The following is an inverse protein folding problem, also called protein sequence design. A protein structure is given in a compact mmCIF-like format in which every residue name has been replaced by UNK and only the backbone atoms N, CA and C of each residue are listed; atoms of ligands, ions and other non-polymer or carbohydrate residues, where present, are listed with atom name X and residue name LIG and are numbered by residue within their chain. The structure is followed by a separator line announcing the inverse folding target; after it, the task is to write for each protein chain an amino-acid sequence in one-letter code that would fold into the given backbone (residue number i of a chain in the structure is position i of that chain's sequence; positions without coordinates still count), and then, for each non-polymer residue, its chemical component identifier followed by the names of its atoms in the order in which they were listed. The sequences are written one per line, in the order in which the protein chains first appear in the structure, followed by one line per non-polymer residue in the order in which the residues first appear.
data_IF_332190880938
#
_entry.id   IF_332190880938
#
_cell.length_a   1.000
_cell.length_b   1.000
_cell.length_c   1.000
_cell.angle_alpha   90.00
_cell.angle_beta   90.00
_cell.angle_gamma   90.00
#
_symmetry.space_group_name_H-M   'P 1'
#
loop_
_entity.id
_entity.type
_entity.pdbx_description
1 polymer ?
#
# COMPACT_ATOMS: atom_id res chain seq x y z
N UNK A 1 27.41 -46.33 -34.08
CA UNK A 1 27.27 -45.36 -32.71
C UNK A 1 26.05 -45.22 -32.37
N UNK A 2 25.33 -45.59 -31.42
CA UNK A 2 24.13 -45.29 -31.25
C UNK A 2 24.10 -43.53 -30.47
N UNK A 3 23.16 -43.16 -30.93
CA UNK A 3 22.87 -41.69 -30.32
C UNK A 3 21.92 -42.17 -28.84
N UNK A 4 22.44 -41.98 -27.80
CA UNK A 4 22.01 -42.19 -26.57
C UNK A 4 21.42 -41.26 -26.41
N UNK A 5 19.75 -41.15 -25.83
CA UNK A 5 19.02 -40.34 -25.63
C UNK A 5 19.15 -39.46 -24.97
N UNK A 6 18.92 -38.13 -24.57
CA UNK A 6 19.21 -36.80 -23.59
C UNK A 6 19.42 -37.31 -22.21
N UNK A 7 18.11 -38.15 -22.02
CA UNK A 7 17.53 -38.74 -20.58
C UNK A 7 18.50 -39.71 -19.86
N UNK A 8 19.32 -40.62 -20.98
CA UNK A 8 20.15 -41.50 -20.51
C UNK A 8 21.50 -40.63 -20.00
N UNK A 9 21.72 -39.89 -20.13
CA UNK A 9 22.97 -38.37 -20.01
C UNK A 9 23.09 -38.89 -18.29
N UNK A 10 24.15 -39.27 -17.68
CA UNK A 10 24.33 -39.38 -16.22
C UNK A 10 23.95 -37.92 -15.91
N UNK A 11 23.36 -37.81 -14.73
CA UNK A 11 23.26 -36.13 -14.16
C UNK A 11 24.15 -35.49 -13.88
N UNK A 12 24.29 -34.55 -15.03
CA UNK A 12 25.94 -33.63 -14.18
C UNK A 12 25.03 -32.80 -13.32
N UNK A 13 25.68 -32.77 -11.86
CA UNK A 13 25.12 -31.44 -10.90
C UNK A 13 25.28 -30.03 -11.29
N UNK A 14 23.80 -29.83 -11.79
CA UNK A 14 24.04 -28.24 -12.28
C UNK A 14 25.02 -27.22 -11.40
N UNK A 15 25.65 -27.29 -10.01
CA UNK A 15 26.23 -26.50 -9.08
C UNK A 15 27.94 -26.58 -9.13
N UNK A 16 28.24 -27.41 -10.10
CA UNK A 16 29.36 -28.20 -9.87
C UNK A 16 30.51 -27.15 -11.40
N UNK A 17 29.34 -26.35 -11.75
CA UNK A 17 29.63 -25.34 -13.00
C UNK A 17 29.14 -24.04 -12.57
N UNK A 18 28.40 -23.62 -11.50
CA UNK A 18 28.30 -22.39 -11.22
C UNK A 18 29.21 -21.63 -10.31
N UNK A 19 29.94 -21.73 -11.03
CA UNK A 19 31.66 -20.92 -10.35
C UNK A 19 31.20 -19.54 -10.71
N UNK A 20 30.54 -19.01 -11.55
CA UNK A 20 30.22 -17.45 -11.49
C UNK A 20 28.66 -16.99 -11.40
N UNK A 21 28.52 -17.31 -9.95
CA UNK A 21 27.49 -16.65 -8.81
C UNK A 21 27.34 -15.36 -9.55
N UNK A 22 26.43 -15.05 -10.45
CA UNK A 22 26.12 -13.42 -10.58
C UNK A 22 25.69 -13.02 -9.08
N UNK A 23 26.37 -12.23 -8.86
CA UNK A 23 26.13 -11.46 -7.75
C UNK A 23 25.03 -10.56 -7.91
N UNK A 24 23.58 -11.54 -7.16
CA UNK A 24 22.26 -11.03 -7.06
C UNK A 24 22.22 -9.50 -6.93
N UNK A 25 22.07 -9.35 -8.29
CA UNK A 25 21.44 -7.79 -8.39
C UNK A 25 20.17 -7.28 -7.60
N UNK A 26 20.78 -6.69 -6.16
CA UNK A 26 19.55 -6.07 -6.07
C UNK A 26 19.08 -5.00 -6.76
N UNK A 27 17.55 -5.56 -7.35
CA UNK A 27 16.84 -4.87 -8.01
C UNK A 27 16.80 -3.66 -7.35
N UNK A 28 17.44 -2.30 -7.92
CA UNK A 28 16.95 -1.09 -6.94
C UNK A 28 15.44 -0.41 -7.92
N UNK A 29 14.72 -1.26 -7.24
CA UNK A 29 13.34 -0.81 -7.29
C UNK A 29 13.15 1.40 -7.07
N UNK A 30 13.13 1.64 -8.10
CA UNK A 30 12.56 2.96 -7.86
C UNK A 30 11.33 3.30 -7.43
N UNK A 31 11.04 3.65 -5.87
CA UNK A 31 10.10 3.55 -5.20
C UNK A 31 9.28 4.71 -5.96
N UNK A 32 10.09 5.77 -6.01
CA UNK A 32 9.13 7.19 -6.70
C UNK A 32 9.35 6.95 -7.86
N UNK A 33 8.25 7.21 -8.46
CA UNK A 33 8.11 7.56 -10.45
C UNK A 33 7.99 9.25 -10.33
N UNK A 34 8.65 9.77 -10.64
CA UNK A 34 8.41 11.07 -10.84
C UNK A 34 6.84 11.13 -11.63
N UNK A 35 5.77 11.95 -10.78
CA UNK A 35 4.91 11.89 -11.49
C UNK A 35 4.03 13.38 -10.83
N UNK A 36 3.84 14.14 -11.78
CA UNK A 36 3.40 15.36 -11.97
C UNK A 36 1.52 15.65 -12.06
N UNK A 37 0.82 14.12 -12.17
CA UNK A 37 -0.76 14.47 -12.48
C UNK A 37 -1.10 14.22 -10.69
N UNK A 38 -2.21 15.29 -10.68
CA UNK A 38 -3.57 15.24 -9.94
C UNK A 38 -3.10 13.10 -8.89
N UNK A 39 -3.31 13.47 -7.50
CA UNK A 39 -3.06 12.64 -6.65
C UNK A 39 -4.17 12.57 -5.77
N UNK A 40 -5.00 11.27 -5.40
CA UNK A 40 -5.92 11.28 -4.28
C UNK A 40 -4.96 10.75 -2.80
N UNK A 41 -4.94 12.42 -2.39
CA UNK A 41 -4.04 12.65 -0.96
C UNK A 41 -5.10 11.69 -0.20
N UNK A 42 -6.09 12.11 0.17
CA UNK A 42 -7.48 11.68 1.18
C UNK A 42 -7.93 10.52 0.42
N UNK A 43 -7.67 9.22 1.16
CA UNK A 43 -8.11 7.91 0.37
C UNK A 43 -8.51 7.08 1.43
N UNK A 44 -9.52 6.06 1.04
CA UNK A 44 -9.48 5.08 2.28
C UNK A 44 -9.32 3.68 1.56
N UNK A 45 -8.75 3.32 1.93
CA UNK A 45 -8.04 1.84 1.42
C UNK A 45 -8.97 0.28 2.10
N UNK A 46 -9.31 -0.11 1.47
CA UNK A 46 -10.19 -1.24 2.20
C UNK A 46 -9.35 -2.70 1.66
N UNK A 47 -8.63 -3.57 2.44
CA UNK A 47 -7.92 -4.67 2.13
C UNK A 47 -8.41 -5.94 2.68
N UNK A 48 -9.08 -6.73 1.67
CA UNK A 48 -9.28 -8.02 1.60
C UNK A 48 -8.44 -8.59 1.78
N UNK A 49 -8.31 -9.61 2.32
CA UNK A 49 -7.45 -11.28 2.95
C UNK A 49 -8.61 -12.14 2.12
N UNK A 50 -8.18 -13.28 1.38
CA UNK A 50 -8.04 -14.41 0.99
C UNK A 50 -7.84 -15.61 2.22
N UNK A 51 -8.99 -15.88 2.80
CA UNK A 51 -9.06 -16.94 3.80
C UNK A 51 -9.50 -18.30 3.91
N UNK A 52 -9.20 -18.46 2.45
CA UNK A 52 -9.19 -19.71 1.66
C UNK A 52 -8.74 -20.79 2.41
N UNK A 53 -8.34 -22.29 1.51
CA UNK A 53 -7.44 -23.13 1.79
C UNK A 53 -6.28 -22.81 1.52
N UNK A 54 -5.84 -21.94 0.63
CA UNK A 54 -4.86 -21.39 0.19
C UNK A 54 -3.87 -20.74 0.89
N UNK A 55 -4.57 -20.11 2.14
CA UNK A 55 -3.64 -19.15 3.13
C UNK A 55 -2.61 -19.97 3.85
N UNK A 56 -3.35 -21.37 4.01
CA UNK A 56 -2.49 -22.36 4.86
C UNK A 56 -1.29 -23.09 4.29
N UNK A 57 -1.19 -22.87 2.42
CA UNK A 57 0.13 -23.51 1.73
C UNK A 57 1.19 -22.88 2.62
N UNK A 58 2.27 -23.87 2.69
CA UNK A 58 3.60 -23.29 2.61
C UNK A 58 4.88 -23.15 1.15
N UNK A 59 4.20 -22.56 0.10
CA UNK A 59 4.42 -22.54 -0.75
C UNK A 59 5.70 -21.63 -0.56
N UNK A 60 5.25 -20.63 0.11
CA UNK A 60 6.07 -19.65 0.73
C UNK A 60 6.22 -19.71 2.64
N UNK A 61 7.98 -20.66 2.45
CA UNK A 61 7.95 -20.88 4.16
C UNK A 61 7.59 -20.01 5.14
N UNK A 62 7.12 -19.78 6.34
CA UNK A 62 6.14 -21.24 6.80
C UNK A 62 4.84 -21.52 6.04
N UNK A 63 4.47 -20.37 5.84
CA UNK A 63 2.72 -20.38 5.63
C UNK A 63 2.86 -18.67 4.88
N UNK A 64 1.68 -19.00 3.31
CA UNK A 64 1.47 -17.30 3.40
C UNK A 64 0.25 -16.84 4.59
N UNK A 65 -0.55 -17.27 5.07
CA UNK A 65 -0.29 -16.85 6.82
C UNK A 65 0.53 -15.95 7.60
N UNK A 66 1.71 -16.58 7.64
CA UNK A 66 2.45 -16.26 8.63
C UNK A 66 3.07 -14.76 7.75
N UNK A 67 3.40 -14.56 6.32
CA UNK A 67 3.97 -14.59 5.51
C UNK A 67 3.40 -12.58 5.10
N UNK A 68 1.71 -13.04 5.05
CA UNK A 68 0.77 -12.16 5.01
C UNK A 68 0.72 -11.07 6.30
N UNK A 69 0.96 -11.81 7.36
CA UNK A 69 0.60 -11.12 8.81
C UNK A 69 2.20 -10.12 9.07
N UNK A 70 3.62 -10.90 8.74
CA UNK A 70 4.41 -9.71 9.17
C UNK A 70 4.37 -8.85 7.92
N UNK A 71 4.46 -9.23 6.71
CA UNK A 71 3.85 -7.66 5.75
C UNK A 71 3.42 -6.81 5.87
N UNK A 72 2.24 -7.06 5.97
CA UNK A 72 0.82 -6.73 6.42
C UNK A 72 1.31 -5.60 8.17
N UNK A 73 1.68 -6.05 9.05
CA UNK A 73 2.49 -5.62 10.00
C UNK A 73 3.55 -4.44 9.58
N UNK A 74 4.69 -4.77 8.54
CA UNK A 74 5.59 -3.26 8.35
C UNK A 74 4.71 -2.36 7.54
N UNK A 75 3.59 -2.95 6.98
CA UNK A 75 2.80 -2.03 5.89
C UNK A 75 1.98 -0.89 6.46
N UNK A 76 1.16 -1.31 7.45
CA UNK A 76 0.34 -0.35 8.76
C UNK A 76 0.73 0.63 8.71
N UNK A 77 1.95 0.44 9.50
CA UNK A 77 2.50 1.85 10.46
C UNK A 77 3.49 2.84 9.32
N UNK A 78 4.11 2.29 8.03
CA UNK A 78 4.12 2.69 7.32
C UNK A 78 3.68 3.81 5.74
N UNK A 79 2.54 3.29 6.32
CA UNK A 79 0.54 3.57 5.61
C UNK A 79 0.61 5.07 5.80
N UNK A 80 0.48 4.78 7.62
CA UNK A 80 0.17 6.05 8.12
C UNK A 80 0.89 7.41 8.35
N UNK A 81 2.58 6.66 8.22
CA UNK A 81 3.74 7.70 7.89
C UNK A 81 3.41 8.34 7.02
N UNK A 82 3.05 7.80 5.54
CA UNK A 82 3.11 8.82 4.38
C UNK A 82 1.69 9.25 4.29
N UNK A 83 0.57 8.68 4.66
CA UNK A 83 -0.67 8.52 4.39
C UNK A 83 -1.32 8.69 5.76
N UNK A 84 -1.27 9.88 6.63
CA UNK A 84 -1.62 10.17 8.07
C UNK A 84 -3.63 10.46 8.18
N UNK A 85 -4.13 11.13 7.44
CA UNK A 85 -5.26 11.40 6.77
C UNK A 85 -6.12 10.57 6.01
N UNK A 86 -5.64 9.17 6.05
CA UNK A 86 -6.36 8.14 4.79
C UNK A 86 -6.54 7.05 6.07
N UNK A 87 -7.69 6.54 5.32
CA UNK A 87 -8.12 5.46 6.33
C UNK A 87 -7.80 4.04 5.78
N UNK A 88 -7.91 3.00 7.11
CA UNK A 88 -7.43 1.73 6.62
C UNK A 88 -8.78 1.19 6.69
N UNK A 89 -9.10 0.14 6.90
CA UNK A 89 -10.13 -1.44 6.56
C UNK A 89 -9.81 -2.55 6.42
N UNK A 90 -10.14 -3.50 6.85
CA UNK A 90 -9.71 -4.87 6.42
C UNK A 90 -11.13 -5.79 6.82
N UNK A 91 -11.11 -6.71 5.55
CA UNK A 91 -12.19 -7.45 5.66
C UNK A 91 -10.93 -9.06 4.90
N UNK A 92 -11.61 -10.08 6.33
CA UNK A 92 -10.99 -11.44 5.72
C UNK A 92 -12.54 -12.22 5.12
N UNK A 93 -11.87 -12.78 4.04
CA UNK A 93 -13.03 -13.39 3.24
C UNK A 93 -12.79 -14.65 2.51
N UNK A 94 -13.92 -15.57 2.38
CA UNK A 94 -13.59 -17.15 1.76
C UNK A 94 -14.99 -17.16 0.87
N UNK A 95 -15.91 -17.85 0.76
CA UNK A 95 -17.21 -18.14 0.17
C UNK A 95 -17.70 -16.58 0.92
N UNK A 96 -17.68 -16.58 2.31
CA UNK A 96 -18.04 -15.53 3.18
C UNK A 96 -17.34 -14.00 3.90
N UNK A 97 -17.79 -13.37 3.86
CA UNK A 97 -17.21 -12.10 4.96
C UNK A 97 -17.20 -12.78 6.33
N UNK A 98 -15.32 -13.24 6.93
CA UNK A 98 -15.44 -14.01 7.99
C UNK A 98 -15.82 -12.52 9.43
N UNK A 99 -14.45 -11.61 8.91
CA UNK A 99 -14.40 -10.67 10.03
C UNK A 99 -14.39 -9.19 9.08
N UNK A 100 -14.60 -8.10 9.65
CA UNK A 100 -14.31 -6.98 9.24
C UNK A 100 -13.70 -6.03 10.33
N UNK A 101 -12.99 -4.87 10.07
CA UNK A 101 -12.31 -4.20 11.14
C UNK A 101 -12.11 -2.81 10.28
N UNK A 102 -12.02 -1.53 11.00
CA UNK A 102 -11.50 -0.02 11.00
C UNK A 102 -10.84 0.29 11.84
N UNK A 103 -10.45 -0.80 12.91
CA UNK A 103 -9.77 0.02 14.17
C UNK A 103 -8.28 0.21 13.61
N UNK A 104 -7.50 1.43 14.15
CA UNK A 104 -5.79 1.21 13.40
C UNK A 104 -5.40 0.45 14.41
N UNK A 105 -5.82 0.11 15.57
CA UNK A 105 -4.53 -0.44 16.45
C UNK A 105 -5.16 -1.79 17.05
N UNK A 106 -5.32 -2.73 15.68
CA UNK A 106 -5.47 -4.24 15.97
C UNK A 106 -4.09 -5.15 15.53
N UNK A 107 -3.98 -6.21 16.81
CA UNK A 107 -3.30 -6.92 16.23
C UNK A 107 -4.00 -7.70 14.54
N UNK A 108 -2.85 -7.76 13.96
CA UNK A 108 -3.19 -8.57 12.31
C UNK A 108 -2.82 -10.32 12.56
N UNK A 109 -2.15 -10.77 13.33
CA UNK A 109 -1.74 -12.12 13.63
C UNK A 109 -3.25 -12.80 14.47
N UNK A 110 -3.48 -11.89 15.58
CA UNK A 110 -5.35 -12.21 15.86
C UNK A 110 -6.20 -12.45 14.73
N UNK A 111 -6.69 -11.30 13.99
CA UNK A 111 -6.96 -11.12 13.07
C UNK A 111 -7.02 -12.30 12.23
N UNK A 112 -5.85 -12.37 11.71
CA UNK A 112 -5.80 -13.70 10.96
C UNK A 112 -5.37 -15.13 11.22
N UNK A 113 -6.28 -15.37 12.89
CA UNK A 113 -5.85 -16.41 13.36
C UNK A 113 -7.17 -17.36 13.03
N UNK A 114 -8.06 -16.92 12.02
CA UNK A 114 -8.97 -17.89 11.49
C UNK A 114 -8.68 -18.71 10.69
N UNK A 115 -8.56 -20.13 10.59
CA UNK A 115 -8.73 -21.44 9.66
C UNK A 115 -8.84 -20.73 8.51
N UNK A 116 -8.01 -21.44 7.56
CA UNK A 116 -8.32 -21.11 6.02
C UNK A 116 -9.33 -22.13 5.57
N UNK A 117 -10.44 -22.06 5.28
CA UNK A 117 -11.51 -22.51 4.94
C UNK A 117 -12.47 -22.68 3.79
N UNK A 118 -12.91 -23.65 3.01
CA UNK A 118 -13.58 -23.25 1.68
C UNK A 118 -12.51 -22.57 0.41
N UNK A 119 -13.12 -22.07 -0.19
CA UNK A 119 -13.13 -21.33 -1.52
C UNK A 119 -13.00 -19.82 -1.29
N UNK A 120 -12.20 -19.10 -2.21
CA UNK A 120 -12.40 -17.56 -2.31
C UNK A 120 -13.64 -16.99 -3.42
N UNK A 121 -14.39 -16.38 -2.76
CA UNK A 121 -15.09 -15.84 -3.80
C UNK A 121 -15.01 -14.29 -3.60
N UNK A 122 -14.47 -13.94 -5.17
CA UNK A 122 -14.23 -12.71 -5.31
C UNK A 122 -15.15 -11.76 -5.09
N UNK A 123 -16.48 -12.12 -5.62
CA UNK A 123 -17.68 -11.49 -5.74
C UNK A 123 -18.43 -10.96 -4.46
N UNK A 124 -18.34 -11.81 -3.43
CA UNK A 124 -19.01 -11.41 -2.40
C UNK A 124 -17.67 -10.72 -1.57
N UNK A 125 -16.50 -10.80 -1.35
CA UNK A 125 -15.36 -9.91 -1.16
C UNK A 125 -16.14 -8.52 -1.28
N UNK A 126 -15.98 -8.37 -3.04
CA UNK A 126 -16.02 -7.11 -3.87
C UNK A 126 -17.46 -6.08 -3.07
N UNK A 127 -18.97 -7.31 -3.38
CA UNK A 127 -20.15 -6.52 -3.22
C UNK A 127 -19.72 -6.22 -1.81
N UNK A 128 -19.40 -6.71 -0.45
CA UNK A 128 -19.23 -6.20 0.87
C UNK A 128 -18.63 -5.02 0.87
N UNK A 129 -17.54 -4.74 0.06
CA UNK A 129 -16.31 -3.96 -0.16
C UNK A 129 -17.25 -2.21 -0.73
N UNK A 130 -17.83 -2.90 -1.73
CA UNK A 130 -18.78 -1.54 -2.22
C UNK A 130 -19.75 -1.22 -1.09
N UNK A 131 -19.97 -1.85 -0.58
CA UNK A 131 -21.03 -1.63 0.94
C UNK A 131 -20.40 -0.80 2.15
N UNK A 132 -18.90 -1.10 2.12
CA UNK A 132 -18.48 -0.40 3.24
C UNK A 132 -17.62 1.35 2.54
N UNK A 133 -17.47 1.24 1.42
CA UNK A 133 -16.77 2.35 0.78
C UNK A 133 -18.36 3.06 -0.08
N UNK A 134 -19.38 3.06 -0.04
CA UNK A 134 -20.45 3.48 -0.64
C UNK A 134 -20.66 4.76 -0.07
N UNK A 135 -20.98 5.17 1.18
CA UNK A 135 -20.94 6.17 2.35
C UNK A 135 -19.70 6.85 2.75
N UNK A 136 -18.37 6.56 1.95
CA UNK A 136 -17.26 7.55 1.79
C UNK A 136 -17.34 8.01 0.88
N UNK A 137 -16.90 9.55 1.36
CA UNK A 137 -16.51 10.93 0.14
C UNK A 137 -15.30 10.77 -0.34
N UNK A 138 -14.07 9.98 0.22
CA UNK A 138 -13.06 10.60 -0.65
C UNK A 138 -12.73 9.44 -1.61
N UNK A 139 -11.18 8.98 -2.04
CA UNK A 139 -10.46 8.30 -3.08
C UNK A 139 -11.08 6.76 -2.39
N UNK A 140 -11.71 5.89 -3.58
CA UNK A 140 -11.65 4.45 -2.74
C UNK A 140 -11.13 3.63 -3.27
N UNK A 141 -10.38 3.04 -2.89
CA UNK A 141 -9.26 1.81 -3.43
C UNK A 141 -9.65 0.79 -2.43
N UNK A 142 -9.47 -0.19 -3.39
CA UNK A 142 -9.69 -1.96 -2.50
C UNK A 142 -8.59 -2.63 -3.40
N UNK A 143 -7.75 -3.34 -2.08
CA UNK A 143 -6.93 -4.24 -2.25
C UNK A 143 -7.11 -5.48 -1.90
N UNK A 144 -6.98 -6.27 -3.13
CA UNK A 144 -7.14 -7.90 -2.64
C UNK A 144 -6.08 -8.60 -2.63
N UNK A 145 -5.71 -9.62 -1.65
CA UNK A 145 -4.44 -10.39 -1.41
C UNK A 145 -5.08 -12.02 -1.60
N UNK A 146 -4.79 -12.31 -2.57
CA UNK A 146 -5.17 -13.67 -2.36
C UNK A 146 -3.46 -14.50 -3.16
N UNK A 147 -4.39 -16.00 -2.19
CA UNK A 147 -2.98 -17.16 -2.87
C UNK A 147 -4.06 -18.14 -3.30
N UNK A 148 -5.21 -17.95 -3.64
CA UNK A 148 -6.29 -18.86 -4.55
C UNK A 148 -5.84 -18.73 -6.28
N UNK A 149 -5.53 -19.43 -7.24
CA UNK A 149 -6.17 -19.58 -8.26
C UNK A 149 -7.03 -20.03 -8.71
N UNK A 150 -8.38 -20.45 -7.94
CA UNK A 150 -9.24 -21.04 -8.37
C UNK A 150 -10.44 -20.25 -7.19
N UNK A 151 -11.93 -19.38 -7.88
CA UNK A 151 -12.37 -18.27 -7.41
C UNK A 151 -14.02 -19.21 -7.68
N UNK A 152 -14.61 -18.96 -6.54
CA UNK A 152 -16.10 -20.20 -6.42
C UNK A 152 -17.12 -18.55 -6.16
N UNK A 153 -17.75 -18.33 -7.36
CA UNK A 153 -18.43 -17.11 -7.35
C UNK A 153 -20.21 -17.82 -7.27
N UNK A 154 -21.25 -17.21 -6.83
CA UNK A 154 -22.46 -17.69 -7.25
C UNK A 154 -22.88 -16.96 -8.58
N UNK A 155 -22.56 -15.67 -8.85
CA UNK A 155 -23.05 -15.07 -10.19
C UNK A 155 -21.92 -14.07 -11.26
N UNK A 156 -22.72 -13.88 -12.05
CA UNK A 156 -21.88 -13.18 -12.89
C UNK A 156 -21.27 -12.05 -12.15
N UNK A 157 -20.28 -11.53 -13.37
CA UNK A 157 -19.40 -10.11 -12.74
C UNK A 157 -20.20 -8.97 -13.22
N UNK A 158 -21.16 -9.31 -14.70
CA UNK A 158 -21.45 -8.10 -14.70
C UNK A 158 -22.13 -6.83 -14.41
N UNK A 159 -22.91 -7.48 -12.95
CA UNK A 159 -23.25 -5.83 -12.05
C UNK A 159 -22.38 -5.67 -11.32
N UNK A 160 -21.27 -6.16 -11.23
CA UNK A 160 -19.92 -5.48 -10.44
C UNK A 160 -19.21 -4.32 -10.99
N UNK A 161 -19.07 -4.59 -12.34
CA UNK A 161 -19.02 -4.23 -13.50
C UNK A 161 -18.99 -2.22 -13.67
N UNK A 162 -20.25 -2.75 -13.58
CA UNK A 162 -21.72 -1.36 -13.43
C UNK A 162 -21.25 -0.66 -11.57
N UNK A 163 -21.57 -1.04 -10.49
CA UNK A 163 -21.37 -0.93 -9.24
C UNK A 163 -19.64 -0.10 -9.45
N UNK A 164 -19.06 -0.42 -10.19
CA UNK A 164 -17.35 -0.33 -9.96
C UNK A 164 -17.43 1.32 -10.68
N UNK A 165 -18.06 1.42 -11.56
CA UNK A 165 -17.84 2.90 -12.17
C UNK A 165 -18.85 4.01 -11.57
N UNK A 166 -19.93 3.37 -10.84
CA UNK A 166 -20.76 3.88 -10.34
C UNK A 166 -20.13 4.77 -8.82
N UNK A 167 -19.51 4.01 -8.45
CA UNK A 167 -18.84 4.22 -7.39
C UNK A 167 -17.15 5.11 -7.04
N UNK A 168 -16.54 4.64 -8.37
CA UNK A 168 -15.64 5.26 -8.55
C UNK A 168 -14.14 4.67 -8.04
N UNK A 169 -14.50 3.23 -7.71
CA UNK A 169 -13.30 2.85 -7.11
C UNK A 169 -12.39 1.87 -7.99
N UNK A 170 -11.11 2.07 -7.76
CA UNK A 170 -9.75 1.81 -8.09
C UNK A 170 -9.41 0.19 -7.07
N UNK A 171 -9.38 -0.63 -7.83
CA UNK A 171 -9.11 -2.16 -7.60
C UNK A 171 -8.02 -2.61 -7.86
N UNK A 172 -6.91 -2.81 -6.70
CA UNK A 172 -5.80 -3.71 -7.02
C UNK A 172 -5.72 -4.84 -6.40
N UNK A 173 -5.29 -5.90 -6.53
CA UNK A 173 -4.83 -7.39 -6.74
C UNK A 173 -3.81 -7.87 -6.68
N UNK A 174 -3.38 -8.40 -5.76
CA UNK A 174 -2.27 -9.07 -5.45
C UNK A 174 -2.55 -10.59 -5.39
N UNK A 175 -2.11 -11.21 -6.54
CA UNK A 175 -1.91 -13.00 -6.68
C UNK A 175 -0.90 -13.56 -6.17
N UNK A 176 -0.55 -14.34 -5.23
CA UNK A 176 0.31 -14.74 -4.65
C UNK A 176 0.98 -15.96 -6.25
N UNK A 177 0.17 -16.34 -6.66
CA UNK A 177 0.63 -17.80 -7.02
C UNK A 177 0.31 -17.93 -8.80
N UNK A 178 -0.17 -16.43 -8.75
CA UNK A 178 -0.35 -16.50 -10.55
C UNK A 178 -1.26 -15.24 -11.29
N UNK A 179 -0.85 -14.84 -12.61
CA UNK A 179 -1.95 -13.77 -13.03
C UNK A 179 -3.44 -14.76 -13.56
N UNK A 180 -4.71 -14.16 -13.08
CA UNK A 180 -5.92 -14.76 -13.37
C UNK A 180 -6.56 -13.84 -14.31
N UNK A 181 -7.28 -14.19 -15.72
CA UNK A 181 -7.70 -13.16 -16.35
C UNK A 181 -8.82 -11.81 -15.42
N UNK A 182 -9.77 -12.85 -14.73
CA UNK A 182 -10.69 -12.44 -14.25
C UNK A 182 -10.27 -10.81 -13.68
N UNK A 183 -8.91 -11.64 -12.94
CA UNK A 183 -8.52 -10.14 -11.72
C UNK A 183 -8.01 -9.24 -12.90
N UNK A 184 -7.28 -9.48 -13.93
CA UNK A 184 -6.98 -8.55 -15.31
C UNK A 184 -8.18 -7.69 -15.88
N UNK A 185 -9.08 -8.36 -15.66
CA UNK A 185 -9.92 -7.38 -16.34
C UNK A 185 -10.54 -6.19 -15.59
N UNK A 186 -10.92 -6.74 -14.02
CA UNK A 186 -11.71 -6.23 -12.85
C UNK A 186 -10.32 -4.92 -13.06
N UNK A 187 -9.35 -4.99 -12.76
CA UNK A 187 -8.27 -4.15 -11.90
C UNK A 187 -8.08 -3.12 -13.71
N UNK A 188 -8.42 -3.61 -14.98
CA UNK A 188 -7.83 -2.85 -16.07
C UNK A 188 -9.29 -2.21 -16.59
N UNK A 189 -10.74 -2.64 -15.83
CA UNK A 189 -12.08 -1.95 -15.60
C UNK A 189 -11.99 -0.69 -14.89
N UNK A 190 -11.44 -1.07 -13.63
CA UNK A 190 -11.00 0.29 -12.20
C UNK A 190 -10.04 0.89 -12.17
N UNK A 191 -9.40 0.66 -13.20
CA UNK A 191 -8.38 1.55 -13.65
C UNK A 191 -6.96 1.69 -12.16
N UNK A 192 -7.45 0.39 -11.72
CA UNK A 192 -6.06 0.16 -10.83
C UNK A 192 -4.94 -1.69 -11.57
N UNK A 193 -4.10 -2.05 -10.66
CA UNK A 193 -3.69 -2.98 -11.01
C UNK A 193 -2.97 -4.65 -10.61
N UNK A 194 -3.34 -5.46 -11.76
CA UNK A 194 -2.83 -6.36 -10.89
C UNK A 194 -1.25 -6.76 -10.95
N UNK A 195 -0.74 -7.27 -9.66
CA UNK A 195 0.50 -8.00 -9.37
C UNK A 195 0.39 -9.34 -8.71
N UNK A 196 1.40 -9.80 -9.70
CA UNK A 196 1.99 -11.10 -9.27
C UNK A 196 3.65 -11.13 -8.52
N UNK A 197 3.84 -11.47 -7.36
CA UNK A 197 4.54 -11.14 -6.77
C UNK A 197 5.10 -12.47 -7.57
N UNK A 198 7.28 -12.20 -7.22
CA UNK A 198 8.02 -13.30 -7.76
C UNK A 198 8.31 -14.32 -6.17
N UNK A 199 8.76 -13.38 -5.43
CA UNK A 199 9.07 -13.47 -4.17
C UNK A 199 8.64 -12.66 -3.11
N UNK A 200 8.76 -12.95 -2.01
CA UNK A 200 8.17 -12.23 -0.65
C UNK A 200 8.81 -11.28 -0.48
N UNK A 201 10.11 -10.51 -1.16
CA UNK A 201 10.89 -9.21 -0.76
C UNK A 201 10.08 -8.48 -1.91
N UNK A 202 9.49 -9.21 -3.34
CA UNK A 202 8.79 -8.53 -4.17
C UNK A 202 7.50 -8.06 -3.89
N UNK A 203 6.73 -8.62 -2.67
CA UNK A 203 5.59 -8.64 -2.63
C UNK A 203 5.81 -7.25 -1.09
N UNK A 204 6.45 -7.34 -0.41
CA UNK A 204 6.73 -6.19 0.53
C UNK A 204 7.25 -5.04 -0.52
N UNK A 205 7.71 -4.73 -1.64
CA UNK A 205 7.87 -3.98 -2.37
C UNK A 205 6.49 -3.37 -2.84
N UNK A 206 5.46 -4.45 -3.51
CA UNK A 206 4.72 -4.10 -3.81
C UNK A 206 3.36 -3.08 -3.41
N UNK A 207 3.50 -3.51 -2.07
CA UNK A 207 2.51 -3.08 -0.29
C UNK A 207 3.48 -1.86 -0.34
N UNK A 208 5.17 -1.87 -0.71
CA UNK A 208 5.46 -0.48 -0.41
C UNK A 208 4.62 1.10 -1.41
N UNK A 209 4.75 0.75 -2.47
CA UNK A 209 4.28 0.81 -3.77
C UNK A 209 2.78 1.81 -3.63
N UNK A 210 2.11 1.00 -3.28
CA UNK A 210 1.12 1.58 -2.72
C UNK A 210 0.61 2.26 -1.56
N UNK A 211 1.80 2.43 -0.73
CA UNK A 211 1.36 3.39 0.15
C UNK A 211 1.70 4.99 -0.61
N UNK A 212 1.79 4.96 -2.08
CA UNK A 212 1.91 6.10 -2.83
C UNK A 212 0.86 6.19 -3.36
N UNK A 213 -0.21 7.61 -3.02
CA UNK A 213 -1.33 7.99 -3.65
C UNK A 213 -1.13 7.94 -5.48
N UNK A 214 -2.64 7.55 -5.77
CA UNK A 214 -2.45 6.95 -7.23
C UNK A 214 -3.11 8.27 -8.58
N UNK A 215 -2.77 8.45 -9.39
CA UNK A 215 -3.10 9.42 -10.39
C UNK A 215 -4.56 8.95 -10.39
N UNK A 216 -5.69 10.47 -10.36
CA UNK A 216 -6.97 10.70 -10.32
C UNK A 216 -7.01 11.50 -11.45
N UNK A 217 -7.76 10.82 -12.61
CA UNK A 217 -8.22 11.15 -13.64
C UNK A 217 -9.71 11.81 -13.72
N UNK A 218 -10.07 11.27 -12.99
CA UNK A 218 -11.81 11.33 -12.68
C UNK A 218 -12.53 11.65 -11.63
N UNK A 219 -11.17 12.55 -10.41
CA UNK A 219 -12.14 12.80 -9.40
C UNK A 219 -12.59 14.78 -9.47
N UNK A 220 -13.75 14.77 -9.16
CA UNK A 220 -14.29 16.30 -8.83
C UNK A 220 -12.93 16.69 -7.68
N UNK A 221 -13.07 17.99 -7.76
CA UNK A 221 -12.15 18.65 -6.67
C UNK A 221 -13.34 19.43 -5.48
N UNK A 222 -13.17 18.64 -4.63
CA UNK A 222 -14.36 18.83 -3.21
C UNK A 222 -13.12 19.26 -2.38
N UNK A 223 -13.45 20.77 -1.77
CA UNK A 223 -13.12 21.12 -0.46
C UNK A 223 -13.98 20.69 0.74
N UNK A 224 -12.66 20.27 1.26
CA UNK A 224 -13.46 19.64 2.81
C UNK A 224 -13.00 20.46 3.50
N UNK A 225 -13.67 20.52 5.02
CA UNK A 225 -13.13 21.55 6.17
C UNK A 225 -12.49 20.38 7.08
N UNK A 226 -11.43 20.90 7.33
CA UNK A 226 -10.46 20.19 8.24
C UNK A 226 -10.24 21.28 9.81
N UNK A 227 -10.47 20.38 10.77
CA UNK A 227 -10.18 20.98 12.16
C UNK A 227 -8.66 20.73 12.56
N UNK A 228 -8.06 22.18 13.09
CA UNK A 228 -6.79 22.21 13.57
C UNK A 228 -6.99 22.28 15.29
N UNK A 229 -7.00 21.04 16.18
CA UNK A 229 -7.44 20.97 17.24
C UNK A 229 -5.76 22.29 17.89
N UNK A 230 -6.24 22.36 19.05
CA UNK A 230 -5.54 22.78 19.87
C UNK A 230 -5.04 21.96 20.86
N UNK A 231 -3.76 21.47 21.41
CA UNK A 231 -3.36 21.45 22.70
C UNK A 231 -3.51 21.29 24.01
N UNK A 232 -4.22 20.84 24.70
CA UNK A 232 -4.66 20.69 26.26
C UNK A 232 -3.83 19.85 27.14
N UNK A 233 -3.10 20.37 27.99
CA UNK A 233 -2.52 19.91 28.82
C UNK A 233 -3.49 19.37 30.56
N UNK A 234 -4.52 19.42 30.56
CA UNK A 234 -5.42 18.86 31.65
C UNK A 234 -5.77 17.46 31.65
N UNK A 235 -6.49 17.17 32.61
CA UNK A 235 -6.51 15.84 32.95
C UNK A 235 -8.51 15.94 32.56
N UNK A 236 -8.73 15.79 31.28
CA UNK A 236 -9.80 15.29 30.74
C UNK A 236 -10.07 13.89 30.33
N UNK A 237 -11.73 14.03 30.48
CA UNK A 237 -12.55 12.61 29.50
C UNK A 237 -12.50 12.75 28.47
N UNK A 238 -11.47 11.33 27.76
CA UNK A 238 -11.28 11.42 25.97
C UNK A 238 -13.17 10.75 25.44
N UNK A 239 -13.62 11.89 25.01
CA UNK A 239 -14.89 11.13 23.89
C UNK A 239 -14.54 10.35 23.10
N UNK A 240 -13.68 9.64 23.01
CA UNK A 240 -13.18 8.53 21.99
C UNK A 240 -13.24 7.52 22.71
N UNK A 241 -12.69 7.11 23.77
CA UNK A 241 -13.01 6.01 24.54
C UNK A 241 -13.41 5.97 25.96
N UNK A 242 -13.69 7.49 26.62
CA UNK A 242 -14.28 7.61 27.83
C UNK A 242 -13.12 7.20 28.78
N UNK A 243 -11.94 7.61 28.57
CA UNK A 243 -11.06 7.49 29.30
C UNK A 243 -10.03 8.64 29.91
N UNK A 244 -9.79 8.62 30.88
CA UNK A 244 -9.28 10.16 31.24
C UNK A 244 -7.64 10.10 31.08
N UNK A 245 -7.49 11.12 30.21
CA UNK A 245 -6.05 11.70 29.80
C UNK A 245 -5.36 12.71 30.25
N UNK A 246 -4.17 12.74 30.52
CA UNK A 246 -3.64 13.91 31.10
C UNK A 246 -3.06 15.35 29.87
N UNK A 247 -2.99 14.50 28.91
CA UNK A 247 -2.65 15.18 27.37
C UNK A 247 -3.73 15.05 26.36
N UNK A 248 -4.32 16.16 25.29
CA UNK A 248 -5.34 15.57 24.66
C UNK A 248 -5.36 16.79 23.87
N UNK A 249 -5.96 17.08 22.58
CA UNK A 249 -7.05 17.52 21.66
C UNK A 249 -8.18 17.97 21.95
N UNK A 250 -8.61 19.58 21.88
CA UNK A 250 -9.75 19.89 21.53
C UNK A 250 -9.97 20.38 20.07
N UNK A 251 -11.86 20.08 20.24
CA UNK A 251 -12.09 20.23 18.89
C UNK A 251 -12.53 21.97 18.51
N UNK A 252 -11.85 22.22 17.57
CA UNK A 252 -12.09 23.95 17.29
C UNK A 252 -13.48 24.24 16.84
N UNK A 253 -14.12 23.16 16.33
CA UNK A 253 -16.00 23.12 16.29
C UNK A 253 -16.81 23.22 17.42
N UNK A 254 -16.44 22.19 18.16
CA UNK A 254 -17.50 21.45 19.21
C UNK A 254 -16.71 21.48 20.63
N UNK A 255 -15.65 21.73 20.59
CA UNK A 255 -14.66 22.15 21.70
C UNK A 255 -15.06 20.32 22.69
N UNK A 256 -14.77 19.65 21.98
CA UNK A 256 -14.60 18.09 22.97
C UNK A 256 -12.83 17.27 22.92
N UNK A 257 -12.79 17.06 24.14
CA UNK A 257 -11.47 16.34 24.25
C UNK A 257 -11.45 15.21 23.28
N UNK A 258 -10.03 14.65 22.50
CA UNK A 258 -9.67 13.61 22.18
C UNK A 258 -8.56 13.46 22.23
N UNK A 259 -8.02 12.28 22.42
CA UNK A 259 -6.77 11.59 22.61
C UNK A 259 -5.39 11.69 21.75
N UNK A 260 -6.52 10.90 20.32
CA UNK A 260 -5.25 10.56 19.25
C UNK A 260 -5.74 11.87 18.63
N UNK A 261 -5.13 12.16 17.34
CA UNK A 261 -4.85 12.21 15.80
C UNK A 261 -4.02 11.98 14.78
N UNK A 262 -4.48 11.53 13.86
CA UNK A 262 -5.86 12.35 13.22
C UNK A 262 -6.93 11.26 13.57
N UNK A 263 -8.05 12.15 13.69
CA UNK A 263 -9.34 11.42 13.93
C UNK A 263 -10.38 12.57 13.66
N UNK A 264 -11.98 11.74 12.82
CA UNK A 264 -13.09 12.39 12.31
C UNK A 264 -13.63 12.53 14.17
N UNK A 265 -13.80 13.70 14.38
CA UNK A 265 -14.42 14.59 16.03
C UNK A 265 -16.20 13.22 15.91
N UNK A 266 -16.28 12.88 17.24
CA UNK A 266 -17.29 12.08 17.00
C UNK A 266 -18.78 13.03 17.48
N UNK A 267 -18.55 14.16 17.70
CA UNK A 267 -19.73 14.88 17.85
C UNK A 267 -20.03 16.04 16.68
N UNK A 268 -19.20 16.71 16.06
CA UNK A 268 -19.40 17.18 14.73
C UNK A 268 -18.82 16.51 13.65
N UNK A 269 -18.76 15.27 13.67
CA UNK A 269 -17.82 14.93 12.16
C UNK A 269 -16.49 15.42 11.85
N UNK A 270 -16.41 16.57 11.63
CA UNK A 270 -15.06 17.43 11.36
C UNK A 270 -13.83 16.31 11.40
N UNK A 271 -13.04 16.46 10.35
CA UNK A 271 -11.86 15.52 10.34
C UNK A 271 -10.91 16.25 11.70
N UNK A 272 -9.88 15.78 12.09
CA UNK A 272 -9.21 16.72 12.89
C UNK A 272 -7.91 16.07 12.74
N UNK A 273 -6.79 17.07 12.24
CA UNK A 273 -5.40 16.90 11.68
C UNK A 273 -5.00 18.02 12.18
N UNK A 274 -3.47 17.40 12.49
CA UNK A 274 -2.33 18.21 12.77
C UNK A 274 -1.66 18.74 11.68
N UNK A 275 -0.84 20.26 11.48
CA UNK A 275 -0.64 20.54 10.72
C UNK A 275 0.76 19.69 10.09
N UNK A 276 1.57 19.18 10.76
CA UNK A 276 2.37 17.87 10.74
C UNK A 276 2.06 16.81 10.05
N UNK A 277 0.61 16.57 10.18
CA UNK A 277 0.37 15.03 9.21
C UNK A 277 0.15 15.82 7.89
N UNK A 278 -0.40 16.99 7.72
CA UNK A 278 -0.34 17.16 6.31
C UNK A 278 0.91 17.72 5.83
N UNK A 279 1.40 18.07 6.32
CA UNK A 279 2.85 18.67 5.91
C UNK A 279 3.84 16.72 5.42
N UNK A 280 3.29 15.73 5.92
CA UNK A 280 3.94 14.54 5.30
C UNK A 280 3.65 14.38 3.85
N UNK A 281 2.12 14.48 3.70
CA UNK A 281 1.85 14.64 2.18
C UNK A 281 2.20 15.34 0.89
N UNK A 282 2.87 16.68 1.48
CA UNK A 282 3.55 17.41 0.51
C UNK A 282 4.56 16.84 -0.30
N UNK A 283 4.88 15.65 0.28
CA UNK A 283 5.98 14.49 -0.83
C UNK A 283 5.30 14.33 -2.24
N UNK A 284 4.18 13.92 -2.20
CA UNK A 284 3.29 13.08 -2.94
C UNK A 284 2.75 14.76 -3.87
N UNK A 285 2.95 15.57 -3.48
CA UNK A 285 2.44 16.86 -4.21
C UNK A 285 3.55 17.74 -5.26
N UNK A 286 4.69 17.30 -4.47
CA UNK A 286 5.60 17.73 -5.26
C UNK A 286 6.88 17.31 -5.36
N UNK A 287 6.63 16.05 -6.18
CA UNK A 287 7.88 15.05 -6.25
C UNK A 287 8.85 15.25 -6.81
N UNK A 288 9.87 15.01 -6.74
CA UNK A 288 11.42 15.55 -7.34
C UNK A 288 11.62 14.25 -8.13
N UNK A 289 12.09 15.85 -8.73
CA UNK A 289 12.13 15.72 -10.74
C UNK A 289 13.52 14.47 -10.60
N UNK A 290 14.19 13.32 -11.26
CA UNK A 290 14.95 12.47 -11.54
C UNK A 290 15.85 13.38 -11.50
N UNK A 291 17.63 13.50 -11.32
CA UNK A 291 18.35 13.57 -11.87
C UNK A 291 18.97 13.01 -12.51
N UNK A 292 19.80 14.01 -13.67
CA UNK A 292 20.04 13.88 -15.41
C UNK A 292 21.77 13.14 -14.86
N UNK A 293 21.69 12.07 -15.49
CA UNK A 293 23.09 11.19 -15.31
C UNK A 293 24.07 11.89 -15.99
N UNK A 294 25.25 12.16 -14.97
CA UNK A 294 26.62 13.36 -15.55
C UNK A 294 27.47 13.34 -14.46
N UNK A 295 28.66 12.70 -14.96
CA UNK A 295 29.68 12.14 -14.11
C UNK A 295 31.09 13.13 -13.90
N UNK A 296 30.39 13.95 -14.98
CA UNK A 296 31.61 15.14 -15.06
C UNK A 296 31.94 16.42 -13.41
N UNK A 297 31.47 15.78 -12.58
CA UNK A 297 31.96 16.53 -11.47
C UNK A 297 32.46 15.50 -9.69
N UNK A 298 32.71 16.53 -8.91
CA UNK A 298 32.24 15.96 -7.51
C UNK A 298 30.94 16.39 -6.90
N UNK A 299 30.49 15.16 -6.11
CA UNK A 299 29.37 15.23 -5.22
C UNK A 299 29.77 16.57 -4.49
N UNK A 300 27.94 17.04 -4.18
CA UNK A 300 28.18 18.46 -3.74
C UNK A 300 28.27 17.98 -2.12
N UNK A 301 27.51 17.10 -1.55
CA UNK A 301 27.21 16.34 -0.17
C UNK A 301 29.05 15.70 0.28
N UNK A 302 29.00 14.49 -0.35
CA UNK A 302 30.16 14.18 0.22
C UNK A 302 31.65 13.72 -0.62
N UNK A 303 31.64 14.44 -1.65
CA UNK A 303 32.94 14.77 -2.40
C UNK A 303 33.64 13.67 -3.54
N UNK A 304 32.37 12.38 -3.34
CA UNK A 304 32.65 11.60 -4.11
C UNK A 304 32.66 11.98 -5.86
N UNK A 305 32.96 10.65 -6.65
CA UNK A 305 32.68 11.04 -7.61
C UNK A 305 31.19 11.30 -8.23
N UNK A 306 30.90 12.03 -9.29
CA UNK A 306 29.60 12.29 -9.64
C UNK A 306 28.77 11.32 -10.54
N UNK A 307 27.66 11.21 -10.24
CA UNK A 307 26.50 9.95 -11.24
C UNK A 307 25.80 11.21 -12.01
N UNK A 308 25.38 11.67 -11.11
CA UNK A 308 23.85 12.50 -11.09
C UNK A 308 23.94 14.38 -10.98
N UNK A 309 23.54 14.80 -11.84
CA UNK A 309 23.33 16.19 -11.72
C UNK A 309 21.94 16.77 -11.32
N UNK A 310 21.38 17.69 -10.45
CA UNK A 310 20.02 18.24 -10.40
C UNK A 310 19.33 19.38 -11.51
N UNK A 311 18.82 19.00 -12.18
CA UNK A 311 18.25 19.90 -13.96
C UNK A 311 17.41 21.18 -13.26
N UNK A 312 17.55 22.13 -11.87
CA UNK A 312 17.04 23.35 -11.14
C UNK A 312 18.64 23.89 -10.78
N UNK A 313 19.61 23.32 -9.86
CA UNK A 313 20.20 24.28 -9.49
C UNK A 313 21.82 23.68 -9.76
N UNK A 314 21.74 22.95 -11.21
CA UNK A 314 23.06 22.27 -11.69
C UNK A 314 24.12 21.63 -10.52
N UNK A 315 23.90 21.52 -9.16
CA UNK A 315 24.48 20.41 -8.50
C UNK A 315 24.82 19.18 -8.88
N UNK A 316 25.92 18.68 -8.75
CA UNK A 316 26.18 16.89 -9.01
C UNK A 316 26.13 16.16 -7.13
N UNK A 317 25.71 14.92 -7.56
CA UNK A 317 25.40 14.46 -6.58
C UNK A 317 26.07 13.03 -7.03
N UNK A 318 26.55 12.03 -6.06
CA UNK A 318 27.12 10.45 -6.23
C UNK A 318 25.88 9.56 -6.38
N UNK A 319 26.01 8.49 -7.03
CA UNK A 319 24.85 7.82 -6.70
C UNK A 319 23.98 7.28 -5.50
N UNK A 320 24.61 7.30 -4.47
CA UNK A 320 24.22 6.79 -2.70
C UNK A 320 23.44 7.99 -2.63
N UNK A 321 24.17 9.98 -2.70
CA UNK A 321 23.32 10.80 -2.72
C UNK A 321 22.42 10.68 -3.64
N UNK A 322 22.29 10.51 -4.49
CA UNK A 322 20.86 10.08 -5.54
C UNK A 322 19.96 9.84 -4.51
N UNK A 323 19.82 8.48 -4.64
CA UNK A 323 19.04 7.28 -3.50
C UNK A 323 18.72 8.07 -2.15
N UNK A 324 19.82 8.44 -1.41
CA UNK A 324 19.33 8.83 0.05
C UNK A 324 18.64 10.35 -0.36
N UNK A 325 18.44 11.19 -1.24
CA UNK A 325 17.67 12.22 -1.98
C UNK A 325 16.15 12.08 -2.21
N UNK A 326 16.80 10.78 -3.02
CA UNK A 326 14.95 10.49 -3.70
C UNK A 326 13.95 9.67 -2.75
N UNK A 327 14.59 9.11 -1.73
CA UNK A 327 13.77 7.71 -1.11
C UNK A 327 13.54 8.14 0.29
N UNK A 328 14.31 9.46 0.82
CA UNK A 328 14.42 9.91 2.45
C UNK A 328 13.43 11.38 1.98
N UNK A 329 14.38 12.02 1.49
CA UNK A 329 14.00 13.40 1.53
C UNK A 329 13.35 13.72 0.69
N UNK A 330 13.22 13.58 -0.87
CA UNK A 330 12.26 13.89 -2.01
C UNK A 330 12.19 15.33 -2.06
N UNK A 331 13.52 16.50 -1.72
CA UNK A 331 13.90 17.52 -1.97
C UNK A 331 15.31 17.79 -2.10
N UNK A 332 15.90 18.61 -3.63
CA UNK A 332 17.52 18.21 -3.51
C UNK A 332 17.52 19.68 -2.89
N UNK A 333 18.90 19.56 -1.86
CA UNK A 333 19.80 20.56 -1.07
C UNK A 333 19.98 21.56 -1.49
N UNK A 334 20.25 21.66 -2.59
CA UNK A 334 20.43 22.93 -3.77
C UNK A 334 19.08 23.92 -4.11
N UNK A 335 18.60 23.17 -4.03
CA UNK A 335 17.18 24.19 -4.15
C UNK A 335 16.68 24.39 -3.40
#
# INVERSE_FOLDING_TARGET
MSNSFAWEKEYKRTWENSTSINKKEKLLYQKHEFNDKKKGVIRHVHIIIDCSYSIDKTDYLPSFRTNYSKSLEKFIPKFYEENPISALSFSLVNEVVLKYTTEPNFSIKDFLSTKGEGNFSLLNALNSSFEILKNKDFCKEIIVITSSLMIRDPDSYSEIIDLIKKIGVKIFIISMCGELMIYKEITKLSGGRLYVPLDLDHFDYILDCLTLPNENNFSTTNMIQLGFPSVIEEVRVCSCHNEMNQEGYECPVCKTYICNLPVGCPICETQLVSAINISKSFHHLFPLSEFILDSNGKCFTCGNRSYSKCPKCDLFYCEECDNFVHENLQFCYGC
#
